data_IF_319572896240
#
_entry.id   IF_319572896240
#
_cell.length_a   1.000
_cell.length_b   1.000
_cell.length_c   1.000
_cell.angle_alpha   90.00
_cell.angle_beta   90.00
_cell.angle_gamma   90.00
#
_symmetry.space_group_name_H-M   'P 1'
#
loop_
_entity.id
_entity.type
_entity.pdbx_description
1 polymer ?
#
# COMPACT_ATOMS: atom_id res chain seq x y z
N UNK A 1 -3.01 0.69 9.73
CA UNK A 1 -3.42 1.43 10.44
C UNK A 1 -4.05 1.76 11.39
N UNK A 2 -3.68 2.54 12.70
CA UNK A 2 -4.41 3.01 14.10
C UNK A 2 -5.18 4.89 13.46
N UNK A 3 -6.25 4.94 13.47
CA UNK A 3 -6.17 6.30 13.04
C UNK A 3 -5.71 7.29 13.99
N UNK A 4 -5.31 7.04 15.37
CA UNK A 4 -4.40 8.10 16.16
C UNK A 4 -2.72 8.31 15.20
N UNK A 5 -2.48 6.69 15.19
CA UNK A 5 -1.14 7.16 14.72
C UNK A 5 -0.96 7.51 13.55
N UNK A 6 -1.49 7.39 12.60
CA UNK A 6 -1.47 8.54 11.17
C UNK A 6 -1.65 9.70 11.13
N UNK A 7 -2.43 10.54 12.22
CA UNK A 7 -2.68 11.68 12.50
C UNK A 7 -1.33 12.18 13.07
N UNK A 8 -0.78 11.41 13.74
CA UNK A 8 0.39 12.08 14.40
C UNK A 8 1.53 11.88 13.70
N UNK A 9 1.96 10.75 12.47
CA UNK A 9 3.04 10.93 11.66
C UNK A 9 2.53 11.80 10.32
N UNK A 10 1.53 12.53 10.28
CA UNK A 10 1.36 13.79 9.14
C UNK A 10 1.30 14.69 9.77
N UNK A 11 1.15 14.94 11.06
CA UNK A 11 1.36 16.36 11.62
C UNK A 11 2.68 16.99 11.86
N UNK A 12 3.89 15.42 11.73
CA UNK A 12 5.13 15.65 12.14
C UNK A 12 5.50 16.35 10.65
N UNK A 13 5.33 15.98 9.50
CA UNK A 13 5.73 16.59 7.91
C UNK A 13 4.87 17.68 7.86
N UNK A 14 4.10 17.87 8.24
CA UNK A 14 2.41 19.04 8.11
C UNK A 14 3.01 20.39 7.73
N UNK A 15 3.36 21.30 6.75
CA UNK A 15 4.08 22.44 6.64
C UNK A 15 2.98 22.77 5.72
N UNK A 16 1.96 23.99 6.08
CA UNK A 16 1.33 24.95 5.58
C UNK A 16 1.83 25.38 4.49
N UNK A 17 0.96 25.27 3.20
CA UNK A 17 1.31 25.71 1.80
C UNK A 17 2.45 25.11 0.67
N UNK A 18 2.59 23.73 1.49
CA UNK A 18 3.58 23.21 0.81
C UNK A 18 3.18 22.50 -0.32
N UNK A 19 4.00 22.26 -1.52
CA UNK A 19 3.79 21.46 -2.71
C UNK A 19 3.72 20.18 -2.38
N UNK A 20 1.84 19.66 -2.79
CA UNK A 20 1.79 18.05 -2.42
C UNK A 20 2.16 17.48 -3.66
N UNK A 21 2.20 18.19 -4.64
CA UNK A 21 3.41 17.30 -6.01
C UNK A 21 5.01 16.52 -5.97
N UNK A 22 5.28 16.94 -5.24
CA UNK A 22 7.07 16.58 -4.49
C UNK A 22 7.37 15.49 -3.56
N UNK A 23 8.06 14.56 -3.64
CA UNK A 23 8.69 13.65 -2.48
C UNK A 23 7.92 13.02 -1.85
N UNK A 24 8.40 12.71 -0.22
CA UNK A 24 7.19 12.08 0.39
C UNK A 24 5.68 12.96 1.25
N UNK A 25 6.03 14.48 0.28
CA UNK A 25 4.15 14.92 0.25
C UNK A 25 3.35 14.65 -0.66
N UNK A 26 3.91 13.66 -1.35
CA UNK A 26 3.00 12.55 -2.29
C UNK A 26 1.98 11.54 -1.55
N UNK A 27 2.36 11.27 -0.72
CA UNK A 27 2.05 9.90 -0.13
C UNK A 27 0.64 10.13 0.28
N UNK A 28 -0.22 9.32 0.09
CA UNK A 28 -1.51 9.48 0.20
C UNK A 28 -2.65 9.90 1.28
N UNK A 29 -1.91 9.82 2.02
CA UNK A 29 -2.56 10.74 3.61
C UNK A 29 -2.20 11.79 3.76
N UNK A 30 -0.59 12.14 3.35
CA UNK A 30 -0.64 13.61 3.49
C UNK A 30 -1.19 14.67 3.08
N UNK A 31 -1.94 14.97 1.84
CA UNK A 31 -3.21 15.36 1.23
C UNK A 31 -3.60 15.20 2.04
N UNK A 32 -4.76 14.50 2.09
CA UNK A 32 -5.70 14.37 2.50
C UNK A 32 -6.19 14.87 3.73
N UNK A 33 -5.12 14.74 4.65
CA UNK A 33 -4.94 15.36 6.15
C UNK A 33 -4.97 17.23 5.86
N UNK A 34 -5.22 17.68 4.96
CA UNK A 34 -3.73 19.12 4.46
C UNK A 34 -5.55 19.80 5.64
N UNK A 35 -6.47 19.45 5.47
CA UNK A 35 -7.65 20.38 5.66
C UNK A 35 -8.46 20.08 6.97
N UNK A 36 -8.16 18.83 7.26
CA UNK A 36 -8.01 18.62 9.17
C UNK A 36 -6.89 18.81 9.79
N UNK A 37 -5.71 19.04 9.25
CA UNK A 37 -5.18 19.87 10.18
C UNK A 37 -4.82 21.76 9.89
N UNK A 38 -5.26 21.37 8.83
CA UNK A 38 -5.12 23.54 9.18
C UNK A 38 -6.46 23.90 10.02
N UNK A 39 -7.84 22.88 10.13
CA UNK A 39 -8.93 23.30 11.17
C UNK A 39 -8.78 22.94 12.48
N UNK A 40 -7.76 21.74 12.93
CA UNK A 40 -7.52 21.65 13.90
C UNK A 40 -7.04 22.61 15.26
N UNK A 41 -6.43 23.61 14.34
CA UNK A 41 -5.64 24.88 14.56
C UNK A 41 -6.10 26.23 14.98
N UNK A 42 -7.46 26.24 14.37
CA UNK A 42 -8.35 27.48 14.40
C UNK A 42 -9.69 27.78 15.36
N UNK A 43 -10.17 26.48 15.44
CA UNK A 43 -11.06 26.25 16.43
C UNK A 43 -11.34 25.81 17.83
N UNK A 44 -11.49 26.21 18.91
CA UNK A 44 -11.80 25.93 19.93
C UNK A 44 -12.74 24.92 20.22
N UNK A 45 -13.35 24.95 20.03
CA UNK A 45 -14.83 24.49 20.83
C UNK A 45 -15.83 23.58 19.48
N UNK A 46 -15.47 23.25 18.55
CA UNK A 46 -16.57 22.04 17.52
C UNK A 46 -15.80 21.06 17.29
N UNK A 47 -15.98 20.03 18.73
CA UNK A 47 -15.25 18.36 18.68
C UNK A 47 -15.80 17.78 17.55
N UNK A 48 -17.56 17.84 17.13
CA UNK A 48 -17.93 16.48 16.59
C UNK A 48 -17.66 17.52 14.55
N UNK A 49 -17.42 18.75 14.31
CA UNK A 49 -17.32 19.33 13.23
C UNK A 49 -15.67 18.57 13.16
N UNK A 50 -14.64 18.60 13.92
CA UNK A 50 -13.30 17.89 14.00
C UNK A 50 -13.22 16.36 13.74
N UNK A 51 -14.06 15.98 14.23
CA UNK A 51 -14.18 14.41 13.60
C UNK A 51 -14.95 14.01 13.12
N UNK A 52 -16.07 14.81 12.12
CA UNK A 52 -16.57 14.37 11.18
C UNK A 52 -15.47 14.82 9.93
N UNK A 53 -14.50 15.62 9.75
CA UNK A 53 -13.62 15.94 8.93
C UNK A 53 -12.76 14.98 8.91
N UNK A 54 -11.88 14.64 10.59
CA UNK A 54 -11.26 12.94 10.00
C UNK A 54 -11.20 11.98 9.72
N UNK A 55 -12.82 11.71 10.02
CA UNK A 55 -13.56 10.70 9.29
C UNK A 55 -13.47 10.57 7.81
N UNK A 56 -14.02 11.62 7.16
CA UNK A 56 -13.60 12.06 5.51
C UNK A 56 -12.55 12.15 5.14
N UNK A 57 -11.76 12.89 6.19
CA UNK A 57 -10.20 12.54 5.17
C UNK A 57 -9.49 10.89 5.28
N UNK A 58 -9.80 10.29 6.82
CA UNK A 58 -9.60 8.96 6.63
C UNK A 58 -10.41 8.48 5.35
N UNK A 59 -11.54 8.22 5.01
CA UNK A 59 -11.95 7.94 3.80
C UNK A 59 -11.72 7.96 2.39
N UNK A 60 -11.33 9.18 2.52
CA UNK A 60 -10.73 9.50 1.31
C UNK A 60 -8.94 9.13 1.11
N UNK A 61 -8.49 9.03 1.94
CA UNK A 61 -7.41 8.15 2.34
C UNK A 61 -7.71 6.65 1.59
N UNK A 62 -8.70 5.65 2.13
CA UNK A 62 -9.18 4.72 2.18
C UNK A 62 -9.57 4.61 0.55
N UNK A 63 -10.55 5.42 0.52
CA UNK A 63 -10.65 5.29 -1.64
C UNK A 63 -9.66 5.67 -2.42
N UNK A 64 -8.40 7.13 -1.92
CA UNK A 64 -7.30 6.76 -2.81
C UNK A 64 -6.59 5.49 -3.14
N UNK A 65 -5.76 4.87 -1.44
CA UNK A 65 -5.73 3.55 -1.44
C UNK A 65 -5.78 2.60 -2.19
N UNK A 66 -7.37 2.18 -2.30
CA UNK A 66 -7.96 1.45 -3.20
C UNK A 66 -7.73 1.92 -4.59
N UNK A 67 -8.19 2.91 -5.29
CA UNK A 67 -7.70 3.50 -6.66
C UNK A 67 -6.12 3.16 -7.19
N UNK A 68 -5.13 3.55 -6.28
CA UNK A 68 -4.27 3.22 -6.14
C UNK A 68 -3.21 1.63 -6.41
N UNK A 69 -4.08 0.73 -5.77
CA UNK A 69 -4.08 -0.43 -6.26
C UNK A 69 -4.84 -1.38 -7.45
N UNK A 70 -6.12 -0.38 -7.70
CA UNK A 70 -6.38 -0.62 -9.05
C UNK A 70 -5.87 -0.66 -9.75
N UNK A 71 -4.48 1.07 -10.05
CA UNK A 71 -3.85 1.21 -11.24
C UNK A 71 -2.46 0.44 -10.89
N UNK A 72 -1.96 0.26 -9.75
CA UNK A 72 -0.90 -0.92 -9.79
C UNK A 72 -0.99 -2.21 -10.61
N UNK A 73 -2.21 -2.47 -10.31
CA UNK A 73 -2.89 -3.73 -11.14
C UNK A 73 -2.87 -3.64 -12.57
N UNK A 74 -3.32 -2.64 -13.50
CA UNK A 74 -3.56 -1.76 -14.43
C UNK A 74 -1.98 -2.26 -14.96
N UNK A 75 -1.33 -1.52 -14.53
CA UNK A 75 0.24 -1.15 -14.78
C UNK A 75 0.65 -2.84 -15.00
N UNK A 76 0.58 -3.51 -14.01
CA UNK A 76 1.23 -5.26 -13.67
C UNK A 76 0.69 -5.90 -15.14
N UNK A 77 -0.54 -5.60 -15.31
CA UNK A 77 -1.29 -6.77 -16.49
C UNK A 77 -0.77 -5.88 -18.06
N UNK A 78 -0.09 -4.60 -18.12
CA UNK A 78 0.19 -4.09 -19.34
C UNK A 78 1.59 -4.21 -19.01
N UNK A 79 2.58 -4.76 -18.53
CA UNK A 79 3.66 -5.53 -18.31
C UNK A 79 3.79 -6.98 -18.72
N UNK A 80 2.54 -7.63 -18.72
CA UNK A 80 2.56 -8.94 -18.87
C UNK A 80 2.17 -9.16 -20.47
N UNK A 81 0.89 -8.46 -20.72
CA UNK A 81 0.08 -8.82 -22.30
C UNK A 81 0.61 -7.79 -22.78
N UNK A 82 1.04 -6.32 -22.69
CA UNK A 82 1.78 -5.17 -23.83
C UNK A 82 3.46 -5.69 -23.84
N UNK A 83 4.13 -5.68 -23.08
CA UNK A 83 5.30 -5.90 -22.34
C UNK A 83 6.16 -7.08 -22.49
N UNK A 84 5.42 -7.92 -22.82
CA UNK A 84 5.62 -10.11 -22.83
C UNK A 84 6.27 -9.94 -21.71
N UNK A 85 6.16 -9.43 -20.78
CA UNK A 85 7.11 -9.54 -19.53
C UNK A 85 6.75 -11.06 -18.60
N UNK A 86 7.66 -12.02 -18.76
CA UNK A 86 7.62 -13.72 -18.04
C UNK A 86 7.46 -12.88 -16.41
N UNK A 87 6.33 -12.56 -15.95
CA UNK A 87 5.95 -12.86 -14.81
C UNK A 87 5.26 -14.24 -13.81
N UNK A 88 6.15 -14.55 -12.91
CA UNK A 88 5.36 -15.11 -11.97
C UNK A 88 4.33 -14.58 -11.16
N UNK A 89 3.17 -15.07 -11.71
CA UNK A 89 1.77 -14.87 -10.43
C UNK A 89 1.65 -15.52 -9.14
N UNK A 90 1.59 -14.71 -8.06
CA UNK A 90 1.90 -15.61 -6.64
C UNK A 90 0.22 -15.38 -5.89
N UNK A 91 -0.38 -16.39 -5.88
CA UNK A 91 -1.57 -15.70 -5.16
C UNK A 91 -1.60 -15.73 -3.36
N UNK A 92 -1.35 -14.71 -2.80
CA UNK A 92 -1.27 -14.78 -1.84
C UNK A 92 -2.90 -14.85 -0.82
N UNK A 93 -4.37 -14.75 -1.49
CA UNK A 93 -5.60 -13.90 -1.35
C UNK A 93 -6.26 -14.93 -0.01
N UNK A 94 -5.70 -16.14 -0.13
CA UNK A 94 -6.03 -17.27 1.15
C UNK A 94 -5.34 -16.36 2.72
N UNK A 95 -3.69 -15.76 2.68
CA UNK A 95 -3.15 -15.63 3.68
C UNK A 95 -4.38 -14.44 4.26
N UNK A 96 -4.24 -13.29 3.32
CA UNK A 96 -5.30 -12.08 3.76
C UNK A 96 -7.22 -12.46 3.92
N UNK A 97 -7.50 -13.71 3.95
CA UNK A 97 -8.93 -14.34 4.38
C UNK A 97 -8.15 -14.87 6.05
N UNK A 98 -7.28 -15.48 6.50
CA UNK A 98 -6.86 -15.96 7.48
C UNK A 98 -7.38 -14.75 9.10
N UNK A 99 -7.65 -15.53 10.02
CA UNK A 99 -8.04 -14.82 11.30
C UNK A 99 -7.25 -14.32 12.16
N UNK A 100 -6.73 -15.74 12.28
CA UNK A 100 -5.33 -16.24 13.27
C UNK A 100 -4.45 -16.07 13.04
N UNK A 101 -3.16 -15.50 13.79
CA UNK A 101 -2.08 -15.54 12.78
C UNK A 101 -1.38 -17.16 12.56
N UNK A 102 -1.76 -18.15 13.28
CA UNK A 102 -1.10 -19.15 13.36
C UNK A 102 -1.57 -19.49 11.51
N UNK A 103 -2.55 -19.70 11.48
CA UNK A 103 -3.32 -20.17 10.25
C UNK A 103 -2.66 -19.15 9.19
N UNK A 104 -2.82 -17.80 9.30
CA UNK A 104 -1.99 -16.75 8.55
C UNK A 104 -0.62 -17.44 8.51
N UNK A 105 0.24 -17.58 9.18
CA UNK A 105 1.44 -17.80 9.33
C UNK A 105 1.91 -19.34 8.06
N UNK A 106 0.99 -20.08 8.74
CA UNK A 106 0.91 -21.68 7.83
C UNK A 106 0.56 -21.38 6.07
N UNK A 107 -0.45 -20.84 6.01
CA UNK A 107 -0.88 -20.09 4.91
C UNK A 107 0.17 -19.76 3.87
N UNK A 108 0.54 -18.47 4.68
CA UNK A 108 2.19 -17.85 3.76
C UNK A 108 2.94 -18.55 3.80
N UNK A 109 3.63 -19.52 4.42
CA UNK A 109 4.38 -20.74 4.40
C UNK A 109 4.18 -21.42 2.92
N UNK A 110 3.35 -22.18 2.89
CA UNK A 110 2.49 -22.69 2.25
C UNK A 110 1.91 -22.41 0.34
N UNK A 111 1.65 -21.43 0.75
CA UNK A 111 0.44 -20.73 -0.31
C UNK A 111 1.78 -19.80 -1.12
N UNK A 112 2.73 -19.04 -0.87
CA UNK A 112 3.39 -17.92 -1.18
C UNK A 112 4.78 -18.44 -0.97
N UNK A 113 5.59 -18.48 0.34
CA UNK A 113 6.90 -18.24 0.20
C UNK A 113 7.41 -19.75 -0.55
N UNK A 114 6.55 -21.00 -0.19
CA UNK A 114 7.13 -21.72 -0.86
C UNK A 114 7.35 -21.77 -2.25
N UNK A 115 6.19 -21.33 -2.98
CA UNK A 115 6.53 -20.92 -4.32
C UNK A 115 7.53 -20.07 -4.69
N UNK A 116 7.44 -19.00 -4.49
CA UNK A 116 9.12 -17.95 -4.41
C UNK A 116 9.93 -19.14 -4.50
N UNK A 117 10.35 -19.66 -3.43
CA UNK A 117 11.65 -20.36 -3.28
C UNK A 117 11.64 -21.53 -4.85
N UNK A 118 11.10 -22.32 -5.09
CA UNK A 118 10.56 -23.10 -5.83
C UNK A 118 10.98 -22.68 -7.18
N UNK A 119 10.75 -21.21 -7.76
CA UNK A 119 10.70 -20.45 -8.74
C UNK A 119 12.17 -20.25 -8.76
N UNK A 120 12.35 -19.33 -7.67
CA UNK A 120 13.84 -18.44 -7.44
C UNK A 120 15.12 -19.89 -7.62
N UNK A 121 15.07 -20.78 -6.70
CA UNK A 121 15.61 -22.54 -7.35
C UNK A 121 15.59 -22.74 -8.15
N UNK A 122 14.33 -23.23 -9.22
CA UNK A 122 14.84 -23.22 -10.83
C UNK A 122 15.39 -21.90 -11.78
N UNK A 123 15.26 -21.20 -11.52
CA UNK A 123 15.59 -19.89 -11.96
C UNK A 123 17.37 -20.18 -11.66
N UNK A 124 17.90 -20.64 -10.76
CA UNK A 124 19.86 -20.64 -10.32
C UNK A 124 19.61 -21.79 -10.75
N UNK A 125 19.02 -22.83 -11.04
CA UNK A 125 19.79 -23.94 -11.44
C UNK A 125 19.47 -24.23 -12.87
N UNK A 126 19.03 -23.11 -13.42
CA UNK A 126 18.87 -22.94 -15.68
C UNK A 126 20.43 -22.13 -15.72
N UNK A 127 20.70 -21.59 -15.06
CA UNK A 127 22.14 -20.56 -15.17
C UNK A 127 23.56 -21.97 -15.19
N UNK A 128 23.34 -23.01 -14.59
CA UNK A 128 24.30 -24.16 -15.32
C UNK A 128 24.03 -25.05 -16.01
N UNK A 129 23.26 -25.05 -16.99
CA UNK A 129 23.20 -25.45 -18.08
C UNK A 129 22.79 -25.14 -19.27
N UNK A 130 23.27 -23.77 -19.55
CA UNK A 130 23.23 -22.56 -20.16
C UNK A 130 24.20 -22.75 -20.94
N UNK A 131 25.86 -22.48 -20.39
CA UNK A 131 27.13 -22.46 -20.99
C UNK A 131 27.45 -24.02 -21.72
N UNK A 132 26.70 -23.61 -22.92
CA UNK A 132 27.17 -24.32 -24.18
C UNK A 132 26.45 -23.84 -25.00
N UNK A 133 26.81 -22.93 -26.12
CA UNK A 133 27.14 -22.51 -27.34
C UNK A 133 28.08 -21.90 -27.19
#
# INVERSE_FOLDING_TARGET
MLQARLVDEVRQIFIPDADYTKGIRQSIGVPKMDRYLREETYIDEDDESKKMLLQSSIANIKCNARLLICHQLDRIQRLTNEKMWFVHHIIATGVFNGERKEVVDELWRNTVLQQCLDIVKRFLQCDDTNIII
#
